data_IF_051456762068
#
_entry.id   IF_051456762068
#
_cell.length_a   1.000
_cell.length_b   1.000
_cell.length_c   1.000
_cell.angle_alpha   90.00
_cell.angle_beta   90.00
_cell.angle_gamma   90.00
#
_symmetry.space_group_name_H-M   'P 1'
#
loop_
_entity.id
_entity.type
_entity.pdbx_description
1 polymer ?
#
# COMPACT_ATOMS: atom_id res chain seq x y z
N UNK A 1 59.95 19.76 72.30
CA UNK A 1 60.28 19.18 70.87
C UNK A 1 60.31 18.18 70.27
N UNK A 2 59.44 17.47 69.91
CA UNK A 2 58.90 16.67 68.36
C UNK A 2 60.20 15.44 68.14
N UNK A 3 59.72 14.18 67.85
CA UNK A 3 58.50 13.79 66.92
C UNK A 3 59.23 12.44 67.25
N UNK A 4 57.82 11.91 67.37
CA UNK A 4 57.18 10.19 66.95
C UNK A 4 57.91 9.44 65.93
N UNK A 5 58.00 8.51 66.08
CA UNK A 5 58.46 7.28 64.51
C UNK A 5 58.20 5.87 65.01
N UNK A 6 56.12 5.84 64.74
CA UNK A 6 56.12 4.76 63.83
C UNK A 6 56.82 3.09 63.75
N UNK A 7 56.04 2.16 64.16
CA UNK A 7 55.66 1.34 63.34
C UNK A 7 54.69 0.41 63.56
N UNK A 8 53.20 0.34 63.46
CA UNK A 8 52.19 -0.26 63.92
C UNK A 8 51.74 -0.82 61.99
N UNK A 9 52.30 -2.23 61.81
CA UNK A 9 51.53 -2.85 61.14
C UNK A 9 51.98 -4.35 61.02
N UNK A 10 50.55 -4.74 61.00
CA UNK A 10 50.07 -6.14 61.15
C UNK A 10 48.96 -6.22 60.06
N UNK A 11 48.92 -6.47 59.12
CA UNK A 11 47.93 -6.75 58.20
C UNK A 11 47.05 -8.15 58.66
N UNK A 12 46.08 -7.91 59.07
CA UNK A 12 44.88 -8.82 58.82
C UNK A 12 44.48 -9.06 57.40
N UNK A 13 44.63 -9.57 56.58
CA UNK A 13 44.06 -10.27 54.97
C UNK A 13 42.92 -10.76 55.50
N UNK A 14 42.04 -10.06 55.92
CA UNK A 14 40.79 -10.37 55.94
C UNK A 14 40.20 -10.50 54.05
N UNK A 15 40.18 -11.79 53.43
CA UNK A 15 39.84 -12.28 52.68
C UNK A 15 38.69 -11.75 52.59
N UNK A 16 38.35 -10.81 51.13
CA UNK A 16 37.19 -10.58 50.69
C UNK A 16 37.08 -11.63 49.77
N UNK A 17 36.36 -12.68 50.23
CA UNK A 17 35.59 -13.66 49.78
C UNK A 17 34.14 -12.92 49.01
N UNK A 18 34.75 -12.04 47.97
CA UNK A 18 33.94 -11.83 46.88
C UNK A 18 32.90 -13.43 46.48
N UNK A 19 32.00 -13.65 46.82
CA UNK A 19 31.21 -14.81 46.24
C UNK A 19 30.67 -13.89 44.80
N UNK A 20 31.83 -14.38 44.04
CA UNK A 20 31.11 -14.46 42.61
C UNK A 20 29.79 -15.56 42.70
N UNK A 21 28.47 -14.74 42.63
CA UNK A 21 27.42 -15.17 42.49
C UNK A 21 27.88 -16.14 41.07
N UNK A 22 27.74 -17.16 40.29
CA UNK A 22 27.54 -17.17 39.08
C UNK A 22 25.77 -16.49 39.15
N UNK A 23 25.74 -15.90 38.89
CA UNK A 23 24.04 -15.40 38.48
C UNK A 23 23.91 -16.48 37.38
N UNK A 24 23.30 -17.56 36.97
CA UNK A 24 22.79 -18.62 36.28
C UNK A 24 22.42 -17.29 35.08
N UNK A 25 22.52 -16.66 34.52
CA UNK A 25 21.64 -15.85 33.21
C UNK A 25 21.05 -16.96 32.79
N UNK A 26 19.67 -16.74 32.54
CA UNK A 26 18.72 -17.43 32.12
C UNK A 26 19.18 -17.40 30.49
N UNK A 27 19.36 -18.85 29.76
CA UNK A 27 19.86 -18.42 28.25
C UNK A 27 19.39 -17.78 27.58
N UNK A 28 20.04 -16.47 26.61
CA UNK A 28 19.24 -15.90 26.13
C UNK A 28 18.15 -16.67 25.03
N UNK A 29 16.59 -16.29 25.11
CA UNK A 29 16.31 -17.31 24.10
C UNK A 29 16.33 -17.14 22.63
N UNK A 30 16.98 -15.69 21.90
CA UNK A 30 17.09 -15.56 20.82
C UNK A 30 18.76 -15.85 20.25
N UNK A 31 19.16 -16.96 21.34
CA UNK A 31 20.88 -17.56 21.02
C UNK A 31 20.57 -18.31 20.16
N UNK A 32 21.13 -17.95 18.41
CA UNK A 32 21.05 -19.08 17.61
C UNK A 32 19.82 -18.49 16.79
N UNK A 33 19.13 -17.74 17.50
CA UNK A 33 17.76 -17.60 15.99
C UNK A 33 18.48 -16.29 15.05
N UNK A 34 17.76 -16.48 13.99
CA UNK A 34 18.12 -16.16 12.45
C UNK A 34 17.23 -15.13 11.71
N UNK A 35 16.52 -14.18 12.53
CA UNK A 35 15.76 -13.44 11.80
C UNK A 35 15.98 -12.87 10.15
N UNK A 36 15.35 -13.27 9.42
CA UNK A 36 15.91 -12.54 8.03
C UNK A 36 15.24 -11.24 7.62
N UNK A 37 15.71 -10.77 6.33
CA UNK A 37 14.79 -9.51 6.18
C UNK A 37 14.32 -8.48 6.99
N UNK A 38 15.23 -8.10 7.69
CA UNK A 38 15.26 -6.98 8.94
C UNK A 38 14.22 -7.27 10.28
N UNK A 39 13.75 -8.76 9.99
CA UNK A 39 13.06 -9.37 11.41
C UNK A 39 13.94 -8.96 12.75
N UNK A 40 13.44 -9.07 14.62
CA UNK A 40 13.74 -8.68 14.84
C UNK A 40 12.75 -10.61 16.28
N UNK A 41 14.20 -11.14 16.13
CA UNK A 41 14.07 -11.62 17.03
C UNK A 41 12.99 -10.63 19.08
N UNK A 42 12.08 -11.67 18.94
CA UNK A 42 11.35 -11.70 20.69
C UNK A 42 10.98 -12.91 21.08
N UNK A 43 11.81 -13.43 22.53
CA UNK A 43 11.55 -14.92 23.03
C UNK A 43 11.56 -15.84 22.49
N UNK A 44 12.83 -16.15 21.40
CA UNK A 44 12.92 -16.99 20.63
C UNK A 44 12.27 -17.08 19.23
N UNK A 45 11.52 -16.09 18.97
CA UNK A 45 10.54 -16.10 17.67
C UNK A 45 11.05 -15.02 16.72
N UNK A 46 11.17 -14.97 15.94
CA UNK A 46 10.88 -13.66 14.91
C UNK A 46 9.84 -12.78 14.85
N UNK A 47 9.45 -11.36 14.75
CA UNK A 47 8.69 -10.81 14.20
C UNK A 47 9.02 -10.52 12.97
N UNK A 48 8.38 -10.93 11.89
CA UNK A 48 8.79 -10.78 10.81
C UNK A 48 8.26 -9.02 9.91
N UNK A 49 8.65 -8.54 9.88
CA UNK A 49 8.24 -6.84 8.85
C UNK A 49 7.62 -6.91 7.92
N UNK A 50 6.57 -6.08 7.58
CA UNK A 50 5.44 -5.96 6.82
C UNK A 50 5.75 -6.23 5.57
N UNK A 51 5.73 -7.81 5.04
CA UNK A 51 5.87 -8.11 3.47
C UNK A 51 6.67 -9.37 3.86
N UNK A 52 7.03 -9.60 4.71
CA UNK A 52 7.60 -11.00 4.87
C UNK A 52 7.03 -12.04 6.06
N UNK A 53 6.68 -13.44 5.81
CA UNK A 53 6.74 -14.66 6.73
C UNK A 53 7.45 -15.20 6.67
N UNK A 54 7.12 -16.70 7.39
CA UNK A 54 7.93 -17.28 8.27
C UNK A 54 8.42 -17.67 9.43
N UNK A 55 9.03 -18.91 9.45
CA UNK A 55 9.57 -18.86 10.90
C UNK A 55 11.03 -18.00 11.11
N UNK A 56 11.47 -17.37 10.27
CA UNK A 56 12.81 -16.73 10.10
C UNK A 56 12.44 -15.19 9.41
N UNK A 57 11.63 -15.85 9.10
CA UNK A 57 11.17 -14.46 7.99
C UNK A 57 11.53 -14.70 6.89
N UNK A 58 11.83 -15.51 5.98
CA UNK A 58 12.60 -15.53 4.98
C UNK A 58 11.27 -15.93 3.62
N UNK A 59 10.61 -15.98 4.06
CA UNK A 59 8.88 -15.79 2.51
C UNK A 59 7.92 -14.19 2.32
N UNK A 60 8.41 -13.93 1.69
CA UNK A 60 7.62 -13.12 0.98
C UNK A 60 6.28 -12.67 1.28
N UNK A 61 5.67 -12.01 1.76
CA UNK A 61 4.06 -12.51 2.51
C UNK A 61 3.53 -11.71 0.89
N UNK A 62 2.42 -12.51 0.66
CA UNK A 62 1.30 -12.20 -0.38
C UNK A 62 0.09 -11.36 0.18
N UNK A 63 0.51 -10.07 -0.62
CA UNK A 63 -0.71 -8.85 -0.02
C UNK A 63 -1.87 -9.43 -0.69
N UNK A 64 -3.06 -9.30 0.54
CA UNK A 64 -4.84 -9.54 0.73
C UNK A 64 -5.53 -8.77 0.25
N UNK A 65 -4.76 -6.99 0.19
CA UNK A 65 -5.66 -6.10 -0.65
C UNK A 65 -4.71 -4.80 -0.56
N UNK A 66 -5.25 -4.13 -1.71
CA UNK A 66 -4.28 -2.62 -1.84
C UNK A 66 -5.18 -1.42 -1.58
N UNK A 67 -4.54 -0.88 -0.93
CA UNK A 67 -5.12 0.73 -0.01
C UNK A 67 -4.78 1.73 -1.25
N UNK A 68 -5.93 2.47 -1.91
CA UNK A 68 -5.16 3.14 -3.43
C UNK A 68 -5.55 4.44 -2.23
N UNK A 69 -4.47 5.76 -2.44
CA UNK A 69 -4.00 6.75 -2.46
C UNK A 69 -4.59 7.67 -3.35
N UNK A 70 -4.51 7.59 -4.66
CA UNK A 70 -4.59 8.31 -5.51
C UNK A 70 -4.89 7.90 -7.07
N UNK A 71 -5.75 8.08 -7.45
CA UNK A 71 -6.44 7.53 -9.18
C UNK A 71 -6.04 8.74 -10.24
N UNK A 72 -5.79 8.58 -10.99
CA UNK A 72 -5.08 9.58 -12.06
C UNK A 72 -5.79 8.98 -13.27
N UNK A 73 -6.67 9.32 -13.93
CA UNK A 73 -7.13 9.35 -15.47
C UNK A 73 -5.87 9.85 -16.42
N UNK A 74 -5.07 9.05 -16.97
CA UNK A 74 -4.31 8.85 -17.82
C UNK A 74 -4.18 9.14 -19.38
N UNK A 75 -5.61 8.63 -20.01
CA UNK A 75 -6.10 8.47 -21.22
C UNK A 75 -7.57 8.28 -21.17
N UNK A 76 -8.02 9.42 -21.95
CA UNK A 76 -9.21 9.38 -21.99
C UNK A 76 -9.90 10.33 -23.46
N UNK A 77 -10.79 9.57 -24.50
CA UNK A 77 -10.69 10.30 -25.92
C UNK A 77 -11.29 12.17 -25.98
N UNK A 78 -11.11 12.68 -26.68
CA UNK A 78 -11.89 13.84 -26.58
C UNK A 78 -12.84 14.40 -26.92
N UNK A 79 -13.48 13.49 -27.87
CA UNK A 79 -14.74 13.98 -28.07
C UNK A 79 -15.59 12.01 -28.45
N UNK A 80 -17.24 12.45 -27.97
CA UNK A 80 -17.65 11.15 -28.05
C UNK A 80 -17.33 10.17 -29.61
N UNK A 81 -17.47 8.88 -29.64
CA UNK A 81 -17.68 7.94 -31.33
C UNK A 81 -18.04 8.55 -32.66
N UNK A 82 -18.87 9.48 -32.72
CA UNK A 82 -19.09 10.13 -33.34
C UNK A 82 -19.29 11.54 -33.79
N UNK A 83 -18.10 11.93 -32.99
CA UNK A 83 -17.37 13.33 -32.91
C UNK A 83 -17.87 14.06 -32.32
N UNK A 84 -19.38 14.03 -31.75
CA UNK A 84 -19.64 15.63 -31.10
C UNK A 84 -19.05 15.31 -29.67
N UNK A 85 -18.88 16.26 -29.12
CA UNK A 85 -18.24 17.16 -27.65
C UNK A 85 -19.28 16.22 -26.58
N UNK A 86 -18.46 16.08 -25.54
CA UNK A 86 -19.20 15.36 -24.17
C UNK A 86 -19.90 16.18 -23.56
N UNK A 87 -20.18 17.44 -23.74
CA UNK A 87 -21.29 18.65 -23.24
C UNK A 87 -22.31 19.11 -24.28
N UNK A 88 -22.98 19.64 -23.95
CA UNK A 88 -23.59 20.16 -24.24
C UNK A 88 -24.02 21.94 -25.06
N UNK A 89 -22.96 22.26 -24.40
CA UNK A 89 -22.70 23.55 -24.73
C UNK A 89 -20.61 23.46 -25.64
N UNK A 90 -20.54 22.51 -26.39
CA UNK A 90 -19.06 21.77 -26.78
C UNK A 90 -18.45 21.86 -25.90
N UNK A 91 -18.09 21.68 -25.17
CA UNK A 91 -16.74 21.56 -24.25
C UNK A 91 -16.41 20.28 -23.99
N UNK A 92 -15.71 20.42 -23.32
CA UNK A 92 -14.80 18.83 -22.39
C UNK A 92 -15.37 18.52 -21.20
N UNK A 93 -15.23 17.15 -21.29
CA UNK A 93 -15.85 16.37 -20.04
C UNK A 93 -15.81 17.03 -19.09
N UNK A 94 -16.88 16.49 -17.88
CA UNK A 94 -16.50 17.05 -16.44
C UNK A 94 -16.42 15.55 -15.39
N UNK A 95 -14.74 15.52 -15.49
CA UNK A 95 -13.95 13.89 -15.31
C UNK A 95 -14.22 13.52 -13.98
N UNK A 96 -14.48 12.38 -13.65
CA UNK A 96 -14.09 11.93 -12.43
C UNK A 96 -14.31 9.93 -12.79
N UNK A 97 -13.33 9.38 -11.35
CA UNK A 97 -12.85 8.20 -11.62
C UNK A 97 -14.31 7.77 -10.88
N UNK A 98 -14.77 6.44 -11.85
CA UNK A 98 -15.40 5.50 -10.47
C UNK A 98 -14.97 4.07 -10.83
N UNK A 99 -14.80 3.29 -9.91
CA UNK A 99 -14.74 1.96 -9.56
C UNK A 99 -15.80 0.71 -9.61
N UNK A 100 -16.19 -0.07 -9.91
CA UNK A 100 -17.45 -1.32 -9.97
C UNK A 100 -16.97 -2.53 -9.39
N UNK A 101 -17.68 -2.99 -8.71
CA UNK A 101 -17.85 -4.68 -8.67
C UNK A 101 -18.38 -5.01 -10.04
N UNK A 102 -17.99 -6.07 -9.99
CA UNK A 102 -18.79 -7.21 -11.23
C UNK A 102 -19.23 -8.71 -10.84
N UNK A 103 -20.26 -9.08 -11.23
CA UNK A 103 -21.20 -10.08 -11.22
C UNK A 103 -20.10 -11.35 -11.39
N UNK A 104 -20.82 -12.36 -11.14
CA UNK A 104 -19.78 -13.50 -11.24
C UNK A 104 -19.48 -13.56 -12.21
N UNK A 105 -19.84 -13.56 -13.61
CA UNK A 105 -19.10 -13.75 -14.71
C UNK A 105 -18.19 -12.63 -14.86
N UNK A 106 -17.86 -11.98 -14.07
CA UNK A 106 -16.50 -11.33 -14.42
C UNK A 106 -16.79 -10.41 -15.95
N UNK A 107 -17.80 -9.83 -15.63
CA UNK A 107 -18.19 -9.09 -17.23
C UNK A 107 -19.13 -8.22 -17.31
N UNK A 108 -20.19 -8.56 -16.03
CA UNK A 108 -21.21 -7.35 -16.40
C UNK A 108 -20.84 -6.74 -14.62
N UNK A 109 -21.26 -5.46 -14.90
CA UNK A 109 -21.49 -4.37 -13.76
C UNK A 109 -22.08 -4.66 -12.54
N UNK A 110 -22.29 -5.05 -11.44
CA UNK A 110 -22.87 -5.40 -10.26
C UNK A 110 -23.29 -4.10 -9.73
N UNK A 111 -22.20 -3.10 -8.92
CA UNK A 111 -22.82 -2.13 -8.55
C UNK A 111 -21.90 -1.30 -8.44
N UNK A 112 -21.96 0.38 -7.95
CA UNK A 112 -20.55 1.24 -8.01
C UNK A 112 -20.04 0.89 -6.84
N UNK A 113 -18.98 0.47 -6.49
CA UNK A 113 -18.04 0.50 -5.59
C UNK A 113 -17.46 1.48 -5.28
N UNK A 114 -17.13 2.35 -5.56
CA UNK A 114 -16.25 3.83 -5.34
C UNK A 114 -16.62 4.80 -6.48
N UNK A 115 -16.27 5.77 -6.22
CA UNK A 115 -16.63 6.82 -6.74
C UNK A 115 -16.24 8.07 -6.40
N UNK A 116 -15.34 8.67 -7.41
CA UNK A 116 -14.77 10.05 -6.83
C UNK A 116 -16.23 11.06 -6.21
N UNK A 117 -16.08 12.02 -5.36
CA UNK A 117 -17.13 12.67 -5.10
C UNK A 117 -16.52 14.04 -5.57
N UNK A 118 -15.26 14.66 -6.59
CA UNK A 118 -14.86 15.59 -7.18
C UNK A 118 -14.92 15.28 -8.13
N UNK A 119 -15.30 16.25 -8.99
CA UNK A 119 -14.51 16.17 -10.82
C UNK A 119 -13.79 17.15 -11.39
N UNK A 120 -12.86 17.13 -11.82
CA UNK A 120 -12.26 17.76 -12.98
C UNK A 120 -12.93 18.37 -14.15
N UNK A 121 -13.27 19.90 -14.19
CA UNK A 121 -14.32 20.56 -14.98
C UNK A 121 -13.28 20.70 -16.20
N UNK A 122 -13.78 20.16 -17.52
CA UNK A 122 -13.01 20.45 -18.76
C UNK A 122 -11.76 20.54 -18.99
N UNK A 123 -11.29 19.02 -18.24
CA UNK A 123 -9.40 18.94 -18.90
C UNK A 123 -9.59 18.51 -20.13
N UNK A 124 -7.89 19.25 -20.65
CA UNK A 124 -7.63 18.79 -22.12
C UNK A 124 -7.43 17.90 -22.19
N UNK A 125 -7.86 16.60 -22.86
CA UNK A 125 -7.80 15.47 -23.61
C UNK A 125 -6.42 15.26 -23.94
N UNK A 126 -5.78 14.36 -23.29
CA UNK A 126 -4.09 13.44 -23.04
C UNK A 126 -3.52 14.33 -22.05
N UNK A 127 -3.67 15.44 -21.52
CA UNK A 127 -3.65 15.28 -20.08
C UNK A 127 -3.58 14.82 -18.78
N UNK A 128 -3.03 14.48 -17.96
CA UNK A 128 -3.51 13.50 -16.74
C UNK A 128 -4.31 13.99 -15.79
N UNK A 129 -5.44 13.80 -15.04
CA UNK A 129 -6.10 14.22 -14.12
C UNK A 129 -6.02 13.38 -12.75
N UNK A 130 -5.78 13.80 -12.28
CA UNK A 130 -4.90 13.45 -10.76
C UNK A 130 -6.35 13.52 -9.59
N UNK A 131 -6.65 12.23 -8.85
CA UNK A 131 -7.93 12.58 -7.89
C UNK A 131 -7.08 11.54 -6.75
N UNK A 132 -6.93 12.57 -5.47
CA UNK A 132 -5.86 12.11 -4.32
C UNK A 132 -6.90 11.78 -3.47
N UNK A 133 -7.52 10.34 -2.67
CA UNK A 133 -8.26 9.94 -1.48
C UNK A 133 -7.30 9.96 -0.61
N UNK A 134 -7.37 11.24 0.56
CA UNK A 134 -7.55 11.47 1.31
C UNK A 134 -8.26 10.28 2.46
N UNK A 135 -9.40 10.65 2.58
CA UNK A 135 -10.26 9.93 3.75
C UNK A 135 -11.86 9.76 3.19
N UNK A 136 -12.64 8.69 2.81
CA UNK A 136 -11.87 7.03 3.71
C UNK A 136 -10.66 6.59 2.68
N UNK A 137 -10.02 5.94 3.30
CA UNK A 137 -9.51 5.40 1.76
C UNK A 137 -9.69 4.45 1.48
N UNK A 138 -9.74 4.28 -0.12
CA UNK A 138 -9.95 3.22 -0.52
C UNK A 138 -9.38 1.83 -0.87
N UNK A 139 -10.19 0.62 -0.06
CA UNK A 139 -9.20 -0.55 0.05
C UNK A 139 -9.77 -1.57 -1.31
N UNK A 140 -8.99 -1.97 -2.33
CA UNK A 140 -9.11 -3.10 -3.11
C UNK A 140 -9.04 -4.23 -2.80
N UNK A 141 -9.66 -4.90 -2.64
CA UNK A 141 -9.50 -6.71 -2.26
C UNK A 141 -10.72 -7.45 -2.27
N UNK A 142 -10.75 -9.21 -1.58
CA UNK A 142 -9.47 -9.72 -1.73
C UNK A 142 -8.69 -9.71 -3.47
N UNK A 143 -7.40 -9.53 -3.31
CA UNK A 143 -6.67 -9.62 -4.42
C UNK A 143 -6.91 -10.34 -5.72
N UNK A 144 -7.81 -11.48 -5.51
CA UNK A 144 -8.25 -12.78 -6.48
C UNK A 144 -9.40 -11.85 -7.24
N UNK A 145 -10.03 -10.38 -6.47
CA UNK A 145 -11.43 -10.59 -7.21
C UNK A 145 -10.80 -9.48 -8.66
N UNK A 146 -11.78 -9.52 -9.39
CA UNK A 146 -12.08 -8.58 -10.29
C UNK A 146 -12.97 -7.42 -10.06
N UNK A 147 -12.25 -6.14 -10.85
CA UNK A 147 -13.19 -4.78 -10.62
C UNK A 147 -12.89 -4.84 -12.09
N UNK A 148 -13.85 -3.01 -11.99
CA UNK A 148 -13.87 -2.52 -13.00
C UNK A 148 -13.68 -1.10 -12.94
N UNK A 149 -13.27 -0.48 -13.64
CA UNK A 149 -12.69 0.88 -13.60
C UNK A 149 -12.91 2.07 -14.99
N UNK A 150 -13.79 2.95 -14.34
CA UNK A 150 -14.01 3.79 -15.91
C UNK A 150 -14.10 5.36 -15.66
N UNK A 151 -13.78 6.56 -16.24
CA UNK A 151 -13.54 7.66 -16.75
C UNK A 151 -15.44 8.38 -17.05
N UNK A 152 -15.96 9.04 -15.57
CA UNK A 152 -17.15 9.57 -15.99
C UNK A 152 -17.54 10.91 -16.38
N UNK A 153 -18.26 11.55 -17.14
CA UNK A 153 -18.44 12.44 -17.68
C UNK A 153 -19.73 13.23 -16.60
N UNK A 154 -19.71 14.44 -15.75
CA UNK A 154 -20.71 15.36 -15.12
C UNK A 154 -21.22 16.15 -15.57
N UNK A 155 -22.21 15.55 -16.70
CA UNK A 155 -23.13 16.25 -17.55
C UNK A 155 -24.76 16.26 -16.52
N UNK A 156 -25.32 17.66 -16.12
CA UNK A 156 -26.90 17.93 -15.54
C UNK A 156 -27.25 17.17 -16.82
N UNK A 157 -28.74 16.41 -16.87
CA UNK A 157 -29.07 15.26 -15.72
C UNK A 157 -28.60 14.06 -16.01
N UNK A 158 -27.30 14.09 -16.44
CA UNK A 158 -27.02 12.62 -17.39
C UNK A 158 -25.47 12.18 -16.57
N UNK A 159 -25.39 10.59 -16.29
CA UNK A 159 -23.88 10.37 -15.96
C UNK A 159 -23.57 9.74 -17.17
N UNK A 160 -22.41 10.18 -17.85
CA UNK A 160 -21.88 9.51 -19.12
C UNK A 160 -20.58 8.86 -19.14
N UNK A 161 -20.56 7.76 -19.79
CA UNK A 161 -18.89 6.83 -19.41
C UNK A 161 -18.18 7.40 -20.59
N UNK A 162 -17.25 8.15 -20.38
CA UNK A 162 -15.67 8.54 -21.16
C UNK A 162 -14.95 7.46 -21.66
N UNK A 163 -15.07 6.94 -23.26
CA UNK A 163 -14.08 6.03 -23.18
C UNK A 163 -14.37 4.63 -23.33
N UNK A 164 -14.09 3.72 -22.42
CA UNK A 164 -14.14 2.10 -22.26
C UNK A 164 -14.13 1.82 -20.88
N UNK A 165 -14.84 1.49 -20.45
CA UNK A 165 -14.98 0.14 -18.67
C UNK A 165 -13.79 -1.00 -19.47
N UNK A 166 -12.54 -0.52 -17.87
CA UNK A 166 -12.11 -1.37 -17.85
C UNK A 166 -12.00 -2.78 -16.76
N UNK A 167 -12.04 -3.67 -17.05
CA UNK A 167 -12.13 -4.94 -15.89
C UNK A 167 -10.20 -4.98 -15.89
N UNK A 168 -10.34 -5.18 -14.70
CA UNK A 168 -8.76 -5.92 -14.00
C UNK A 168 -8.90 -6.66 -12.61
N UNK A 169 -7.93 -7.70 -12.71
CA UNK A 169 -7.99 -8.41 -11.32
C UNK A 169 -6.50 -8.08 -10.51
N UNK A 170 -6.77 -8.06 -9.17
CA UNK A 170 -5.28 -7.13 -8.69
C UNK A 170 -4.16 -8.13 -8.93
N UNK A 171 -4.31 -9.41 -9.13
CA UNK A 171 -3.35 -10.64 -8.57
C UNK A 171 -2.28 -10.40 -10.02
N UNK A 172 -2.90 -9.97 -11.18
CA UNK A 172 -2.10 -9.78 -12.21
C UNK A 172 -1.29 -8.69 -12.56
N UNK A 173 -1.68 -7.24 -11.64
CA UNK A 173 -0.95 -6.11 -11.87
C UNK A 173 0.07 -6.14 -10.11
N UNK A 174 -0.42 -6.73 -9.32
CA UNK A 174 0.39 -6.26 -8.45
C UNK A 174 1.76 -7.06 -8.05
N UNK A 175 2.21 -8.16 -9.41
CA UNK A 175 3.75 -8.61 -9.64
C UNK A 175 4.97 -7.98 -9.13
N UNK A 176 5.75 -7.80 -8.40
CA UNK A 176 6.62 -7.18 -7.67
C UNK A 176 6.30 -5.92 -6.95
N UNK A 177 5.30 -5.58 -6.97
CA UNK A 177 4.73 -4.89 -5.81
C UNK A 177 4.91 -3.19 -6.00
N UNK A 178 4.63 -2.82 -7.13
CA UNK A 178 4.65 -1.67 -7.46
C UNK A 178 4.11 -0.65 -6.64
N UNK A 179 4.62 0.86 -6.63
CA UNK A 179 3.69 1.44 -6.13
C UNK A 179 2.70 2.32 -6.72
N UNK A 180 2.51 2.30 -7.97
CA UNK A 180 1.93 2.30 -9.29
C UNK A 180 1.12 1.39 -10.02
N UNK A 181 -0.49 0.83 -10.06
CA UNK A 181 -0.92 -0.09 -10.59
C UNK A 181 -1.65 0.77 -12.14
N UNK A 182 -1.19 0.41 -12.80
CA UNK A 182 -1.17 1.26 -14.28
C UNK A 182 -2.07 0.30 -14.95
N UNK A 183 -3.87 0.58 -15.30
CA UNK A 183 -4.74 0.30 -15.98
C UNK A 183 -4.91 0.68 -17.31
N UNK A 184 -4.44 -0.32 -18.20
CA UNK A 184 -3.91 0.80 -19.91
C UNK A 184 -4.89 -0.14 -20.56
N UNK A 185 -5.72 0.52 -21.91
CA UNK A 185 -6.26 -0.09 -22.57
C UNK A 185 -4.81 0.04 -23.89
N UNK A 186 -4.75 -0.92 -24.52
CA UNK A 186 -3.55 -0.85 -25.49
C UNK A 186 -4.58 -0.29 -26.68
N UNK A 187 -5.51 -0.31 -27.25
CA UNK A 187 -6.50 -0.30 -28.16
C UNK A 187 -7.58 0.35 -28.55
N UNK A 188 -7.80 1.51 -26.65
CA UNK A 188 -8.80 2.12 -26.95
C UNK A 188 -7.98 3.41 -26.52
N UNK A 189 -8.74 4.45 -25.77
CA UNK A 189 -8.52 5.74 -25.81
C UNK A 189 -8.58 6.36 -24.18
N UNK A 190 -8.68 5.34 -23.24
CA UNK A 190 -8.94 5.21 -21.86
C UNK A 190 -7.80 4.41 -20.91
N UNK A 191 -7.61 4.70 -19.87
CA UNK A 191 -6.00 4.45 -19.13
C UNK A 191 -5.69 5.06 -17.75
N UNK A 192 -5.51 4.21 -16.45
CA UNK A 192 -5.62 4.60 -15.39
C UNK A 192 -4.19 4.11 -14.54
N UNK A 193 -4.05 5.34 -14.00
CA UNK A 193 -2.97 4.81 -12.49
C UNK A 193 -3.59 4.71 -11.66
N UNK A 194 -3.01 3.78 -10.71
CA UNK A 194 -3.66 3.62 -9.10
C UNK A 194 -2.24 3.73 -8.21
N UNK A 195 -2.17 4.77 -7.03
CA UNK A 195 -1.39 5.19 -6.59
C UNK A 195 -1.53 4.30 -5.29
N UNK A 196 -1.03 2.89 -4.87
CA UNK A 196 -1.33 1.83 -4.03
C UNK A 196 -0.27 1.94 -2.72
N UNK A 197 -0.61 1.11 -1.72
CA UNK A 197 -0.12 0.85 -0.37
C UNK A 197 -0.49 -0.61 -0.63
N UNK A 198 0.51 -1.43 0.20
CA UNK A 198 -0.17 -2.95 0.02
C UNK A 198 -0.52 -3.19 1.48
N UNK A 199 -1.21 -4.39 1.39
CA UNK A 199 -2.12 -4.89 2.88
C UNK A 199 -1.75 -6.42 2.89
N UNK A 200 -1.22 -6.47 4.03
CA UNK A 200 -0.60 -8.21 4.10
C UNK A 200 -1.60 -8.90 5.04
#
# INVERSE_FOLDING_TARGET
>A
MKINRFFFLALPMAVLIAASSCEKSDPDPCEGVTCQNGGTCLEGKCQCPTGFTGTNCETPATPKSVKVTSISIKKYPATKTDGSKWDADGSAPDLYPAIYTLKADNKTIDQVFWSSNTFSVNPTAGKSVDFSLILPALSLGPVDKTFAIAAIDKDDPGVEVVGTIISFTLNSLIAGRPATISIDCPTCSTGFDLKVEYQY
#
